data_IF_572779168675
#
_entry.id   IF_572779168675
#
_cell.length_a   1.000
_cell.length_b   1.000
_cell.length_c   1.000
_cell.angle_alpha   90.00
_cell.angle_beta   90.00
_cell.angle_gamma   90.00
#
_symmetry.space_group_name_H-M   'P 1'
#
loop_
_entity.id
_entity.type
_entity.pdbx_description
1 polymer ?
#
# COMPACT_ATOMS: atom_id res chain seq x y z
N UNK A 1 -0.60 11.99 25.31
CA UNK A 1 -0.69 11.79 23.92
C UNK A 1 -0.51 12.73 23.26
N UNK A 2 0.75 12.61 23.01
CA UNK A 2 1.63 14.06 22.35
C UNK A 2 0.65 15.09 20.80
N UNK A 3 0.48 15.79 20.79
CA UNK A 3 -0.18 16.48 20.01
C UNK A 3 0.40 16.27 18.90
N UNK A 4 0.21 15.66 18.01
CA UNK A 4 0.35 15.17 16.60
C UNK A 4 -0.16 16.16 15.69
N UNK A 5 0.53 16.83 15.46
CA UNK A 5 0.23 18.25 14.49
C UNK A 5 0.24 17.51 13.05
N UNK A 6 -0.70 17.48 12.55
CA UNK A 6 -0.46 17.23 10.98
C UNK A 6 -0.07 17.45 10.08
N UNK A 7 1.20 17.09 9.22
CA UNK A 7 2.03 17.15 8.56
C UNK A 7 2.27 16.95 7.11
N UNK A 8 2.51 17.31 5.68
CA UNK A 8 2.24 17.03 4.59
C UNK A 8 3.68 17.46 3.99
N UNK A 9 4.57 16.66 3.61
CA UNK A 9 5.53 17.15 2.61
C UNK A 9 5.37 17.00 1.22
N UNK A 10 4.20 16.76 0.61
CA UNK A 10 3.91 16.22 -0.79
C UNK A 10 4.81 14.95 -1.54
N UNK A 11 5.40 14.09 -0.72
CA UNK A 11 5.74 12.63 -1.50
C UNK A 11 4.06 12.02 -1.01
N UNK A 12 4.70 11.18 -2.76
CA UNK A 12 3.63 10.47 -3.43
C UNK A 12 2.94 9.25 -2.67
N UNK A 13 3.21 8.85 -1.49
CA UNK A 13 2.85 7.78 -0.64
C UNK A 13 1.77 8.90 0.52
N UNK A 14 1.87 10.01 0.64
CA UNK A 14 1.03 10.76 0.98
C UNK A 14 0.01 11.16 0.49
N UNK A 15 -1.62 11.63 1.29
CA UNK A 15 -2.64 11.75 0.87
C UNK A 15 -2.93 13.48 1.37
N UNK A 16 -3.36 14.40 -0.05
CA UNK A 16 -3.30 15.71 0.54
C UNK A 16 -4.96 15.53 1.19
N UNK A 17 -5.74 15.17 0.59
CA UNK A 17 -6.99 15.07 0.93
C UNK A 17 -7.01 14.36 2.45
N UNK A 18 -6.28 13.22 3.14
CA UNK A 18 -6.40 13.07 4.60
C UNK A 18 -5.56 14.17 5.40
N UNK A 19 -4.53 14.49 4.74
CA UNK A 19 -4.03 15.80 5.65
C UNK A 19 -5.02 17.15 5.55
N UNK A 20 -5.78 17.33 5.07
CA UNK A 20 -6.33 19.01 4.35
C UNK A 20 -7.53 18.66 6.09
N UNK A 21 -8.26 16.97 5.78
CA UNK A 21 -9.29 16.72 6.60
C UNK A 21 -8.75 16.70 8.30
N UNK A 22 -7.39 16.20 8.23
CA UNK A 22 -6.96 15.80 9.82
C UNK A 22 -6.51 17.87 10.63
N UNK A 23 -6.19 18.70 9.41
CA UNK A 23 -6.08 20.08 9.92
C UNK A 23 -7.45 20.44 10.67
N UNK A 24 -8.51 20.28 9.29
CA UNK A 24 -9.73 20.15 10.10
C UNK A 24 -10.23 19.83 11.31
N UNK A 25 -9.98 18.30 11.57
CA UNK A 25 -10.31 17.99 12.58
C UNK A 25 -10.02 18.45 14.05
N UNK A 26 -8.03 19.30 13.78
CA UNK A 26 -8.20 19.43 15.23
C UNK A 26 -8.98 20.95 15.68
N UNK A 27 -9.71 21.23 15.01
CA UNK A 27 -10.61 22.51 15.26
C UNK A 27 -12.18 21.98 16.02
N UNK A 28 -12.57 21.13 15.22
CA UNK A 28 -13.95 20.07 15.48
C UNK A 28 -14.55 20.39 16.57
N UNK A 29 -13.48 19.81 17.71
CA UNK A 29 -13.98 19.98 19.20
C UNK A 29 -14.24 21.35 19.76
N UNK A 30 -13.59 22.40 19.16
CA UNK A 30 -13.82 23.48 19.60
C UNK A 30 -14.50 24.76 19.14
N UNK A 31 -15.60 25.84 20.16
CA UNK A 31 -16.20 26.73 19.90
C UNK A 31 -16.02 27.63 19.81
N UNK A 32 -15.56 28.15 18.42
CA UNK A 32 -14.68 29.48 18.27
C UNK A 32 -15.84 29.64 16.87
N UNK A 33 -15.68 31.23 16.99
CA UNK A 33 -16.06 32.16 15.58
C UNK A 33 -16.30 30.84 14.48
N UNK A 34 -16.73 30.83 13.50
CA UNK A 34 -16.61 30.30 11.97
C UNK A 34 -15.14 31.22 11.18
N UNK A 35 -15.20 32.92 10.77
CA UNK A 35 -14.06 32.96 10.89
C UNK A 35 -12.71 32.78 11.74
N UNK A 36 -12.58 32.71 12.88
CA UNK A 36 -11.54 32.58 13.86
C UNK A 36 -10.87 30.68 13.38
N UNK A 37 -12.27 29.70 12.88
CA UNK A 37 -11.88 28.62 13.15
C UNK A 37 -11.10 28.41 11.52
N UNK A 38 -11.85 29.24 11.14
CA UNK A 38 -11.20 28.97 9.51
C UNK A 38 -9.71 29.59 9.37
N UNK A 39 -9.33 30.68 9.70
CA UNK A 39 -8.02 31.02 10.31
C UNK A 39 -7.31 29.99 10.91
N UNK A 40 -7.79 28.98 11.89
CA UNK A 40 -6.92 28.17 12.92
C UNK A 40 -6.33 27.55 11.49
N UNK A 41 -7.27 26.54 10.97
CA UNK A 41 -7.56 25.99 9.90
C UNK A 41 -6.19 26.29 9.02
N UNK A 42 -6.16 27.36 8.19
CA UNK A 42 -5.34 27.63 7.38
C UNK A 42 -3.62 27.65 8.39
N UNK A 43 -3.85 28.48 9.02
CA UNK A 43 -2.38 28.43 9.74
C UNK A 43 -1.81 26.61 10.18
N UNK A 44 -3.09 25.93 10.69
CA UNK A 44 -2.36 24.43 10.83
C UNK A 44 -2.10 24.15 10.19
N UNK A 45 -2.37 24.46 8.44
CA UNK A 45 -1.77 24.06 7.01
C UNK A 45 -0.95 24.46 6.83
N UNK A 46 -0.56 25.45 6.98
CA UNK A 46 0.97 26.27 6.46
C UNK A 46 1.83 25.68 7.71
N UNK A 47 1.44 25.88 8.66
CA UNK A 47 2.91 25.02 9.40
C UNK A 47 2.85 23.68 9.42
N UNK A 48 1.73 22.80 8.84
CA UNK A 48 2.09 21.21 8.82
C UNK A 48 2.88 21.40 7.57
N UNK A 49 2.98 22.26 6.68
CA UNK A 49 3.53 21.87 5.51
C UNK A 49 5.03 21.31 5.55
N UNK A 50 5.85 20.87 4.73
CA UNK A 50 7.11 20.40 4.66
C UNK A 50 7.56 20.29 3.59
N UNK A 51 8.94 20.17 3.09
CA UNK A 51 9.64 19.27 1.83
C UNK A 51 9.20 20.15 0.66
N UNK A 52 8.25 19.74 -0.35
CA UNK A 52 7.83 20.05 -1.75
C UNK A 52 6.94 21.02 -1.75
N UNK A 53 5.62 20.30 -0.36
CA UNK A 53 5.11 21.14 -0.65
C UNK A 53 4.97 22.63 0.01
N UNK A 54 5.87 22.49 0.95
CA UNK A 54 6.24 23.96 1.62
C UNK A 54 6.77 24.98 0.12
N UNK A 55 7.80 24.11 -0.43
CA UNK A 55 8.41 25.00 -1.70
C UNK A 55 7.35 25.20 -2.42
N UNK A 56 6.51 24.29 -2.91
CA UNK A 56 5.20 25.14 -3.95
C UNK A 56 4.77 25.92 -3.22
N UNK A 57 4.04 26.03 -1.87
CA UNK A 57 3.12 27.11 -1.06
C UNK A 57 4.15 28.32 -1.06
N UNK A 58 5.15 28.32 -1.46
CA UNK A 58 6.00 29.28 -1.02
C UNK A 58 6.29 30.37 -2.24
N UNK A 59 5.93 29.63 -3.08
CA UNK A 59 5.44 30.31 -4.68
C UNK A 59 4.58 30.76 -5.11
N UNK A 60 3.29 30.88 -4.39
CA UNK A 60 1.99 30.85 -4.42
C UNK A 60 2.12 32.58 -3.91
N UNK A 61 0.71 33.55 -4.46
CA UNK A 61 0.21 35.14 -3.90
C UNK A 61 0.21 34.30 -2.67
N UNK A 62 0.27 35.35 -2.08
CA UNK A 62 -0.10 35.62 -0.06
C UNK A 62 -1.53 35.65 -0.10
N UNK A 63 -2.27 36.01 -1.15
CA UNK A 63 -4.01 36.04 -1.04
C UNK A 63 -4.23 34.77 -1.11
N UNK A 64 -3.16 33.88 -1.84
CA UNK A 64 -4.10 32.36 -2.09
C UNK A 64 -3.51 31.29 -0.92
N UNK A 65 -3.03 31.53 -0.14
CA UNK A 65 -2.33 31.40 1.21
C UNK A 65 -3.27 31.85 2.21
N UNK A 66 -3.82 32.68 2.38
CA UNK A 66 -4.71 33.13 3.15
C UNK A 66 -6.31 32.67 3.51
N UNK A 67 -6.38 32.29 2.45
CA UNK A 67 -7.63 31.71 2.11
C UNK A 67 -7.12 29.95 2.17
N UNK A 68 -7.67 29.49 3.32
CA UNK A 68 -7.94 28.13 3.61
C UNK A 68 -8.36 26.91 2.36
N UNK A 69 -9.44 27.55 1.91
CA UNK A 69 -10.27 27.09 0.39
C UNK A 69 -9.23 26.61 -0.63
N UNK A 70 -9.07 28.11 -0.56
CA UNK A 70 -7.75 28.12 -2.31
C UNK A 70 -6.63 27.61 -1.55
N UNK A 71 -6.08 27.36 -0.72
CA UNK A 71 -5.11 26.97 -0.26
C UNK A 71 -5.28 25.29 -0.47
N UNK A 72 -6.20 24.70 -0.11
CA UNK A 72 -6.47 23.81 0.31
C UNK A 72 -6.82 22.95 -1.39
N UNK A 73 -7.05 23.67 -2.58
CA UNK A 73 -7.41 23.72 -3.95
C UNK A 73 -6.34 23.56 -4.74
N UNK A 74 -5.17 24.47 -4.85
CA UNK A 74 -3.94 24.34 -5.26
C UNK A 74 -2.94 23.25 -4.65
N UNK A 75 -3.35 22.76 -3.26
CA UNK A 75 -2.27 21.74 -2.96
C UNK A 75 -3.01 20.45 -3.21
N UNK A 76 -4.57 20.24 -3.52
CA UNK A 76 -4.86 18.96 -4.29
C UNK A 76 -4.39 18.78 -5.75
N UNK A 77 -4.28 20.23 -6.67
CA UNK A 77 -4.18 20.13 -8.07
C UNK A 77 -3.07 19.88 -7.91
N UNK A 78 -1.58 20.30 -6.83
CA UNK A 78 -0.57 20.16 -7.12
C UNK A 78 0.08 18.36 -7.08
N UNK A 79 -0.80 18.20 -6.02
CA UNK A 79 -0.74 16.74 -5.40
C UNK A 79 -1.67 15.44 -5.46
N UNK A 80 -2.37 15.73 -6.76
CA UNK A 80 -3.29 14.66 -6.98
C UNK A 80 -3.14 13.30 -6.09
N UNK A 81 -4.28 12.90 -5.38
CA UNK A 81 -4.30 11.35 -4.77
C UNK A 81 -3.91 10.56 -6.01
N UNK A 82 -3.12 9.70 -5.62
CA UNK A 82 -2.92 9.17 -6.92
C UNK A 82 -3.93 8.11 -6.92
N UNK A 83 -4.49 7.96 -7.85
CA UNK A 83 -5.82 6.39 -7.14
C UNK A 83 -4.80 5.39 -7.12
N UNK A 84 -5.40 4.63 -5.89
CA UNK A 84 -5.14 2.81 -6.06
C UNK A 84 -4.99 2.42 -7.06
N UNK A 85 -5.69 3.02 -8.40
CA UNK A 85 -5.40 1.77 -9.60
C UNK A 85 -4.01 1.79 -9.73
N UNK A 86 -3.19 2.83 -9.60
CA UNK A 86 -1.64 2.14 -9.84
C UNK A 86 -1.43 1.23 -8.50
N UNK A 87 -1.67 1.33 -7.30
CA UNK A 87 -1.18 -0.18 -6.22
C UNK A 87 -1.90 -1.24 -6.41
N UNK A 88 -2.95 -1.48 -7.30
CA UNK A 88 -2.82 -2.96 -8.04
C UNK A 88 -2.29 -3.39 -9.28
N UNK A 89 -1.92 -2.38 -9.80
CA UNK A 89 -1.34 -2.33 -10.96
C UNK A 89 -0.03 -2.58 -10.83
N UNK A 90 0.47 -1.96 -9.71
CA UNK A 90 2.03 -1.84 -9.38
C UNK A 90 2.12 -2.98 -8.68
N UNK A 91 1.38 -4.01 -8.12
CA UNK A 91 1.15 -4.89 -6.97
C UNK A 91 1.55 -6.17 -8.10
N UNK A 92 0.70 -5.67 -9.14
CA UNK A 92 0.23 -7.32 -10.07
C UNK A 92 1.56 -6.96 -10.89
N UNK A 93 2.25 -5.70 -11.26
CA UNK A 93 3.76 -5.89 -11.81
C UNK A 93 4.80 -6.25 -11.04
N UNK A 94 4.80 -6.64 -9.43
CA UNK A 94 5.62 -6.70 -8.89
C UNK A 94 5.34 -8.27 -8.26
N UNK A 95 4.44 -8.71 -8.35
CA UNK A 95 3.76 -10.18 -8.67
C UNK A 95 4.36 -11.06 -9.60
N UNK A 96 4.92 -10.39 -11.24
CA UNK A 96 5.07 -10.81 -11.91
C UNK A 96 6.28 -10.76 -12.12
N UNK A 97 6.95 -10.04 -11.37
CA UNK A 97 8.60 -9.97 -11.48
C UNK A 97 9.49 -10.71 -10.30
N UNK A 98 8.07 -10.92 -8.80
CA UNK A 98 8.93 -12.06 -7.80
C UNK A 98 8.84 -13.31 -8.43
N UNK A 99 10.39 -13.41 -7.56
CA UNK A 99 11.00 -15.00 -7.87
C UNK A 99 11.43 -14.83 -6.39
N UNK A 100 12.40 -16.12 -5.67
CA UNK A 100 12.37 -16.64 -4.40
C UNK A 100 14.10 -16.41 -4.60
N UNK A 101 14.57 -16.80 -6.00
CA UNK A 101 16.23 -16.70 -6.25
C UNK A 101 16.94 -17.43 -5.10
N UNK A 102 17.98 -16.88 -4.70
CA UNK A 102 18.66 -17.66 -3.38
C UNK A 102 18.13 -17.06 -1.84
N UNK A 103 17.09 -16.36 -1.93
CA UNK A 103 16.34 -16.43 -0.97
C UNK A 103 15.58 -17.11 -0.28
N UNK A 104 15.80 -17.23 1.45
CA UNK A 104 14.81 -17.67 2.42
C UNK A 104 13.61 -17.84 1.50
N UNK A 105 12.45 -19.36 1.70
CA UNK A 105 11.14 -19.49 1.01
C UNK A 105 10.37 -18.27 2.05
N UNK A 106 10.64 -17.98 3.69
CA UNK A 106 9.83 -17.34 4.15
C UNK A 106 9.83 -16.27 4.25
N UNK A 107 10.89 -15.60 3.02
CA UNK A 107 11.56 -13.91 2.94
C UNK A 107 10.32 -13.79 1.79
N UNK A 108 10.59 -14.97 1.12
CA UNK A 108 9.58 -14.82 -0.49
C UNK A 108 7.83 -14.80 -0.31
N UNK A 109 7.53 -15.77 0.78
CA UNK A 109 6.57 -15.90 1.26
C UNK A 109 5.49 -14.60 1.87
N UNK A 110 6.57 -13.96 2.57
CA UNK A 110 6.11 -12.88 3.11
C UNK A 110 5.96 -11.75 2.34
N UNK A 111 6.62 -11.25 0.82
CA UNK A 111 6.80 -10.51 0.20
C UNK A 111 5.41 -10.74 -0.82
N UNK A 112 4.99 -12.31 -1.51
CA UNK A 112 4.15 -12.65 -1.93
C UNK A 112 2.55 -12.21 -1.23
N UNK A 113 2.66 -12.08 0.50
CA UNK A 113 1.38 -12.15 1.03
C UNK A 113 1.35 -10.60 0.79
N UNK A 114 2.19 -9.32 1.11
CA UNK A 114 2.27 -8.14 1.37
C UNK A 114 1.81 -7.90 0.08
N UNK A 115 2.16 -8.22 -0.80
CA UNK A 115 1.52 -7.97 -2.69
C UNK A 115 -0.09 -8.22 -2.64
N UNK A 116 0.13 -9.36 -2.51
CA UNK A 116 -1.80 -10.03 -2.30
C UNK A 116 -2.58 -9.13 -1.45
N UNK A 117 -2.74 -8.68 -0.75
CA UNK A 117 -3.62 -7.57 -0.49
C UNK A 117 -4.08 -6.29 -1.04
N UNK A 118 -3.17 -6.03 -1.97
CA UNK A 118 -3.34 -5.06 -3.31
C UNK A 118 -3.89 -5.66 -4.13
N UNK A 119 -4.49 -6.77 -4.48
CA UNK A 119 -5.00 -7.56 -5.16
C UNK A 119 -5.86 -8.95 -4.91
N UNK A 120 -7.16 -8.78 -4.13
CA UNK A 120 -7.40 -9.77 -3.88
C UNK A 120 -8.27 -10.30 -4.73
N UNK A 121 -9.29 -10.10 -5.84
CA UNK A 121 -9.74 -10.55 -6.61
C UNK A 121 -9.32 -11.54 -7.89
N UNK A 122 -7.70 -11.41 -7.91
CA UNK A 122 -6.50 -12.73 -8.42
C UNK A 122 -5.78 -13.36 -7.86
N UNK A 123 -6.79 -13.71 -7.36
CA UNK A 123 -6.37 -15.30 -5.98
C UNK A 123 -5.61 -16.58 -7.41
N UNK A 124 -6.20 -17.08 -7.85
CA UNK A 124 -5.90 -17.62 -9.23
C UNK A 124 -4.04 -17.26 -9.86
N UNK A 125 -4.28 -16.07 -9.98
CA UNK A 125 -3.20 -15.52 -10.49
C UNK A 125 -2.33 -15.43 -9.96
N UNK A 126 -2.18 -15.13 -8.79
CA UNK A 126 -1.32 -15.06 -7.99
C UNK A 126 -0.64 -16.27 -7.17
N UNK A 127 -1.85 -17.27 -7.68
CA UNK A 127 -1.08 -18.62 -6.91
C UNK A 127 0.04 -19.32 -8.25
N UNK A 128 -0.40 -19.33 -9.48
CA UNK A 128 0.18 -19.97 -10.73
C UNK A 128 1.80 -18.88 -10.66
N UNK A 129 1.67 -17.20 -10.31
CA UNK A 129 2.92 -16.76 -9.93
C UNK A 129 3.70 -17.14 -8.96
N UNK A 130 2.89 -17.28 -7.31
CA UNK A 130 3.51 -17.74 -6.64
C UNK A 130 4.75 -19.48 -6.87
N UNK A 131 3.74 -20.00 -7.74
CA UNK A 131 4.41 -21.38 -7.99
C UNK A 131 5.69 -21.37 -8.68
N UNK A 132 5.63 -20.30 -9.65
CA UNK A 132 6.35 -19.74 -10.84
C UNK A 132 7.74 -19.47 -10.28
N UNK A 133 7.60 -18.24 -8.88
CA UNK A 133 8.94 -18.01 -8.58
C UNK A 133 9.44 -18.87 -7.81
N UNK A 134 8.87 -19.84 -7.27
CA UNK A 134 9.83 -20.63 -6.42
C UNK A 134 10.91 -21.13 -6.71
N UNK A 135 12.10 -21.56 -6.29
CA UNK A 135 13.63 -21.62 -6.40
C UNK A 135 14.02 -23.82 -6.86
N UNK A 136 12.96 -24.06 -5.94
CA UNK A 136 12.83 -25.60 -6.06
C UNK A 136 11.88 -25.82 -7.12
N UNK A 137 12.36 -26.37 -8.10
CA UNK A 137 11.69 -26.95 -9.07
C UNK A 137 10.84 -28.42 -8.42
N UNK A 138 11.51 -29.03 -7.91
CA UNK A 138 10.36 -30.30 -7.19
C UNK A 138 9.15 -30.16 -6.64
N UNK A 139 9.30 -29.02 -5.58
CA UNK A 139 8.42 -28.39 -5.12
C UNK A 139 7.50 -27.49 -6.07
N UNK A 140 7.53 -26.48 -6.83
CA UNK A 140 7.06 -26.18 -7.36
C UNK A 140 5.67 -27.30 -8.80
N UNK A 141 6.41 -28.02 -9.16
CA UNK A 141 5.93 -29.44 -9.73
C UNK A 141 4.98 -29.81 -9.31
N UNK A 142 5.52 -30.19 -7.97
CA UNK A 142 4.14 -30.65 -6.66
C UNK A 142 2.99 -30.20 -6.96
N UNK A 143 3.15 -29.13 -6.16
CA UNK A 143 2.56 -27.92 -5.97
C UNK A 143 1.47 -27.65 -7.35
N UNK A 144 1.75 -27.34 -8.48
CA UNK A 144 1.16 -27.37 -9.99
C UNK A 144 0.64 -28.89 -10.38
N UNK A 145 0.95 -30.21 -10.02
CA UNK A 145 -0.08 -31.36 -9.90
C UNK A 145 -1.06 -31.17 -9.00
N UNK A 146 -0.96 -30.55 -7.82
CA UNK A 146 -1.98 -30.47 -6.83
C UNK A 146 -3.01 -29.44 -6.81
N UNK A 147 -2.46 -27.94 -7.42
CA UNK A 147 -3.64 -27.61 -8.23
C UNK A 147 -4.73 -28.43 -9.52
N UNK A 148 -3.63 -29.07 -10.08
CA UNK A 148 -4.40 -29.50 -11.07
C UNK A 148 -5.70 -30.54 -10.86
N UNK A 149 -5.23 -30.99 -9.83
CA UNK A 149 -6.12 -32.53 -8.77
C UNK A 149 -7.29 -31.61 -8.60
N UNK A 150 -7.13 -30.51 -7.64
CA UNK A 150 -8.13 -29.73 -7.15
C UNK A 150 -9.08 -29.36 -8.54
N UNK A 151 -8.65 -28.80 -9.48
CA UNK A 151 -9.32 -28.77 -10.39
C UNK A 151 -9.90 -29.07 -11.28
N UNK A 152 -9.35 -30.17 -11.37
CA UNK A 152 -10.49 -31.55 -11.98
C UNK A 152 -11.31 -31.81 -11.22
N UNK A 153 -10.92 -32.12 -10.07
CA UNK A 153 -12.18 -32.41 -9.24
C UNK A 153 -13.52 -31.73 -8.52
N UNK A 154 -12.95 -29.80 -9.35
CA UNK A 154 -13.98 -28.57 -8.70
C UNK A 154 -13.89 -28.47 -7.62
N UNK A 155 -12.79 -28.70 -6.76
CA UNK A 155 -12.76 -28.13 -5.51
C UNK A 155 -11.84 -26.89 -5.00
N UNK A 156 -12.13 -25.92 -4.23
CA UNK A 156 -12.21 -24.77 -3.77
C UNK A 156 -10.34 -25.17 -3.22
N UNK A 157 -9.72 -23.88 -3.55
CA UNK A 157 -7.88 -24.04 -3.19
C UNK A 157 -7.76 -22.23 -3.17
N UNK A 158 -6.96 -22.06 -2.03
CA UNK A 158 -6.50 -20.70 -2.18
C UNK A 158 -4.82 -20.44 -1.87
N UNK A 159 -4.66 -19.23 -2.23
CA UNK A 159 -3.20 -19.11 -2.02
C UNK A 159 -2.62 -19.36 -0.44
N UNK A 160 -3.15 -19.39 0.43
CA UNK A 160 -2.23 -19.75 2.05
C UNK A 160 -2.60 -21.43 2.02
N UNK A 161 -3.81 -21.76 1.26
CA UNK A 161 -3.46 -23.56 1.05
C UNK A 161 -2.21 -23.80 0.28
N UNK A 162 -1.68 -23.08 -0.92
CA UNK A 162 -0.53 -23.62 -1.54
C UNK A 162 0.71 -22.99 -1.11
N UNK A 163 0.73 -21.85 -0.27
CA UNK A 163 1.89 -21.68 0.75
C UNK A 163 1.99 -22.85 1.71
N UNK A 164 1.00 -22.73 2.58
CA UNK A 164 1.20 -24.43 3.57
C UNK A 164 1.90 -25.31 2.59
N UNK A 165 1.66 -26.14 1.75
CA UNK A 165 1.91 -27.32 0.80
C UNK A 165 3.52 -26.63 0.51
N UNK A 166 4.08 -25.49 0.43
CA UNK A 166 5.14 -24.90 -0.44
C UNK A 166 5.98 -25.64 0.84
N UNK A 167 5.84 -24.88 2.14
CA UNK A 167 6.46 -25.59 3.15
C UNK A 167 6.42 -27.05 3.73
N UNK A 168 5.69 -27.57 3.73
CA UNK A 168 5.69 -28.90 3.97
C UNK A 168 6.64 -29.98 3.01
N UNK A 169 6.33 -29.02 1.23
CA UNK A 169 7.65 -29.56 0.14
C UNK A 169 8.76 -29.67 1.37
N UNK A 170 9.32 -28.16 1.24
CA UNK A 170 10.51 -28.19 1.52
C UNK A 170 10.81 -28.60 3.05
N UNK A 171 10.21 -28.87 3.50
CA UNK A 171 10.76 -29.71 5.22
C UNK A 171 10.98 -31.19 4.82
N UNK A 172 10.22 -31.46 4.00
CA UNK A 172 10.38 -33.00 3.66
C UNK A 172 11.65 -33.22 3.03
N UNK A 173 12.32 -32.39 2.11
CA UNK A 173 13.15 -32.46 1.22
C UNK A 173 14.58 -32.06 2.31
N UNK A 174 14.90 -31.99 3.30
CA UNK A 174 15.55 -31.49 4.56
C UNK A 174 15.68 -32.89 5.49
N UNK A 175 14.92 -33.74 5.40
CA UNK A 175 14.99 -35.00 6.25
C UNK A 175 14.43 -36.13 5.09
N UNK A 176 15.73 -36.60 4.60
CA UNK A 176 15.54 -37.73 3.61
C UNK A 176 16.76 -38.50 4.68
N UNK A 177 16.80 -38.76 5.42
CA UNK A 177 17.11 -39.89 6.26
C UNK A 177 17.51 -39.91 8.05
N UNK A 178 16.73 -40.32 8.48
CA UNK A 178 16.46 -41.29 9.61
C UNK A 178 16.32 -42.40 9.88
#
# INVERSE_FOLDING_TARGET
MADRKPTFSGNDEENVGLYIKECKCCWLSYRFPKEQTEELIGMTMMTGLKGTALRYVSGLAGTDTDDWHVLAEHLKKRFPKRKSLNMAQEAMSKMFTLNQKDRPLNEYITEVREVSYYIPDREKTMIHMFMRGLSDVSTGENLTAYVRGKEVLGEKYTLEDIICLSRAFTEEYRHPGT
#
